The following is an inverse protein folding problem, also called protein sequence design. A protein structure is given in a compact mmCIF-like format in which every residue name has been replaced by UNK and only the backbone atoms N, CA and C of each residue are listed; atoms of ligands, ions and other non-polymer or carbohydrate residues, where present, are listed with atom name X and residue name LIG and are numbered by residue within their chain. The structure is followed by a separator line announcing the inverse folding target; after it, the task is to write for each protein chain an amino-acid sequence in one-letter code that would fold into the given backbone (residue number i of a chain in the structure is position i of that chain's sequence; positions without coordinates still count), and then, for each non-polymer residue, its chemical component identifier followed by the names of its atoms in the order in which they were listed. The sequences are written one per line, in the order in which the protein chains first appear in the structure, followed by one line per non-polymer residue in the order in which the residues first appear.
data_IF_629665543625
#
_entry.id   IF_629665543625
#
_cell.length_a   1.000
_cell.length_b   1.000
_cell.length_c   1.000
_cell.angle_alpha   90.00
_cell.angle_beta   90.00
_cell.angle_gamma   90.00
#
_symmetry.space_group_name_H-M   'P 1'
#
loop_
_entity.id
_entity.type
_entity.pdbx_description
1 polymer ?
#
# COMPACT_ATOMS: atom_id res chain seq x y z
N UNK A 1 26.73 69.83 -18.42
CA UNK A 1 25.75 68.56 -18.48
C UNK A 1 26.66 67.39 -18.58
N UNK A 2 26.51 67.13 -16.99
CA UNK A 2 26.63 65.81 -16.63
C UNK A 2 25.48 65.26 -16.12
N UNK A 3 24.82 63.89 -16.62
CA UNK A 3 23.68 63.02 -15.74
C UNK A 3 24.11 62.06 -15.52
N UNK A 4 24.63 61.92 -14.31
CA UNK A 4 24.44 60.54 -13.57
C UNK A 4 23.16 60.66 -12.11
N UNK A 5 22.40 60.16 -12.84
CA UNK A 5 21.25 59.85 -11.77
C UNK A 5 20.37 58.36 -12.33
N UNK A 6 20.57 58.40 -13.32
CA UNK A 6 19.28 56.93 -13.92
C UNK A 6 20.69 55.12 -13.24
N UNK A 7 21.65 55.18 -13.41
CA UNK A 7 22.39 54.39 -13.15
C UNK A 7 22.50 53.81 -11.96
N UNK A 8 22.45 54.95 -10.99
CA UNK A 8 22.08 54.55 -9.35
C UNK A 8 20.84 54.31 -8.61
N UNK A 9 19.93 54.73 -9.73
CA UNK A 9 18.62 54.44 -9.37
C UNK A 9 18.29 52.86 -9.89
N UNK A 10 18.98 52.45 -10.65
CA UNK A 10 18.68 51.12 -11.30
C UNK A 10 19.46 50.10 -10.28
N UNK A 11 20.50 50.91 -9.75
CA UNK A 11 21.54 49.79 -9.06
C UNK A 11 21.23 49.95 -7.73
N UNK A 12 20.04 50.76 -7.20
CA UNK A 12 19.60 51.00 -5.94
C UNK A 12 18.24 49.47 -5.83
N UNK A 13 17.32 49.90 -7.20
CA UNK A 13 16.33 48.66 -7.12
C UNK A 13 17.28 47.00 -7.48
N UNK A 14 18.43 46.83 -8.17
CA UNK A 14 18.38 45.83 -8.63
C UNK A 14 19.19 45.04 -6.88
N UNK A 15 19.66 46.00 -6.18
CA UNK A 15 20.20 45.84 -4.34
C UNK A 15 19.16 45.32 -3.56
N UNK A 16 18.16 46.48 -3.80
CA UNK A 16 16.98 45.84 -2.73
C UNK A 16 15.52 44.65 -3.23
N UNK A 17 15.94 44.47 -4.45
CA UNK A 17 15.28 43.78 -5.42
C UNK A 17 16.20 42.02 -4.84
N UNK A 18 17.52 42.12 -4.99
CA UNK A 18 18.27 40.92 -4.51
C UNK A 18 18.13 40.88 -2.95
N UNK A 19 18.04 41.93 -1.75
CA UNK A 19 17.62 41.66 -0.53
C UNK A 19 16.40 40.87 -0.01
N UNK A 20 15.36 41.43 -0.67
CA UNK A 20 13.87 41.07 -0.90
C UNK A 20 13.49 39.21 -1.35
N UNK A 21 14.25 39.18 -2.42
CA UNK A 21 13.98 37.97 -3.01
C UNK A 21 14.90 36.80 -1.95
N UNK A 22 16.42 37.40 -1.69
CA UNK A 22 16.82 37.20 -0.23
C UNK A 22 16.21 36.41 0.96
N UNK A 23 15.00 37.28 1.27
CA UNK A 23 14.40 37.36 2.52
C UNK A 23 13.67 36.03 2.39
N UNK A 24 13.23 36.40 0.89
CA UNK A 24 11.51 35.55 1.10
C UNK A 24 11.97 33.76 0.58
N UNK A 25 13.73 33.84 -0.18
CA UNK A 25 14.29 32.25 -0.22
C UNK A 25 14.34 32.12 1.08
N UNK A 26 14.93 32.75 1.96
CA UNK A 26 15.37 32.33 2.98
C UNK A 26 14.19 31.84 3.90
N UNK A 27 13.00 32.89 4.50
CA UNK A 27 11.70 32.09 4.86
C UNK A 27 10.68 31.21 4.19
N UNK A 28 11.22 31.28 2.80
CA UNK A 28 10.76 29.45 2.52
C UNK A 28 11.75 28.16 2.72
N UNK A 29 12.46 28.29 2.63
CA UNK A 29 13.88 27.66 3.54
C UNK A 29 13.52 26.83 4.76
N UNK A 30 13.17 28.08 5.66
CA UNK A 30 12.61 28.42 7.07
C UNK A 30 11.80 27.39 7.27
N UNK A 31 10.61 27.90 6.46
CA UNK A 31 9.24 26.93 7.08
C UNK A 31 9.01 25.48 6.12
N UNK A 32 10.33 25.58 5.51
CA UNK A 32 10.13 24.21 4.77
C UNK A 32 10.59 23.45 6.22
N UNK A 33 12.11 23.37 6.23
CA UNK A 33 12.71 22.73 7.07
C UNK A 33 11.91 22.29 8.46
N UNK A 34 11.14 23.73 9.14
CA UNK A 34 9.98 23.33 10.36
C UNK A 34 9.08 22.46 9.87
N UNK A 35 8.20 22.16 8.55
CA UNK A 35 7.69 21.31 8.57
C UNK A 35 7.91 19.79 8.48
N UNK A 36 9.47 20.17 7.99
CA UNK A 36 10.16 18.41 7.46
C UNK A 36 10.35 17.83 8.96
N UNK A 37 10.89 18.61 10.24
CA UNK A 37 11.07 18.49 11.84
C UNK A 37 9.73 17.72 12.36
N UNK A 38 8.46 19.24 12.07
CA UNK A 38 6.93 18.21 12.27
C UNK A 38 7.10 17.04 12.08
N UNK A 39 7.07 16.93 10.66
CA UNK A 39 6.95 15.56 10.16
C UNK A 39 7.90 14.50 10.95
N UNK A 40 8.81 14.23 11.05
CA UNK A 40 9.78 13.37 11.49
C UNK A 40 9.26 13.23 12.97
N UNK A 41 8.75 14.44 13.59
CA UNK A 41 8.50 14.12 15.22
C UNK A 41 7.55 13.58 15.36
N UNK A 42 6.46 13.63 14.40
CA UNK A 42 4.91 12.95 14.58
C UNK A 42 5.49 11.45 14.32
N UNK A 43 5.95 10.70 12.83
CA UNK A 43 6.27 9.69 12.52
C UNK A 43 7.28 8.99 14.09
N UNK A 44 8.05 9.57 14.76
CA UNK A 44 8.91 9.48 15.74
C UNK A 44 8.16 9.17 16.82
N UNK A 45 7.78 10.14 17.07
CA UNK A 45 6.88 10.38 18.79
C UNK A 45 5.76 10.18 18.52
N UNK A 46 4.90 9.02 17.63
CA UNK A 46 3.63 8.71 17.46
C UNK A 46 3.39 7.99 19.07
N UNK A 47 4.28 6.81 18.95
CA UNK A 47 3.86 6.28 20.19
C UNK A 47 3.92 7.12 21.61
N UNK A 48 4.86 8.12 21.74
CA UNK A 48 4.94 8.70 22.93
C UNK A 48 3.67 9.23 23.51
N UNK A 49 2.79 9.63 22.42
CA UNK A 49 1.70 10.65 22.55
C UNK A 49 0.71 9.94 23.64
N UNK A 50 0.05 10.83 24.11
CA UNK A 50 -1.26 9.88 24.51
C UNK A 50 -2.70 9.56 23.94
N UNK A 51 -3.08 8.85 23.75
CA UNK A 51 -3.95 8.13 22.59
C UNK A 51 -4.95 8.96 22.24
N UNK A 52 -5.53 10.01 22.70
CA UNK A 52 -6.64 10.94 22.25
C UNK A 52 -5.62 12.18 21.18
N UNK A 53 -4.48 12.49 21.61
CA UNK A 53 -3.55 13.46 21.03
C UNK A 53 -3.22 12.47 19.46
N UNK A 54 -2.54 11.20 19.91
CA UNK A 54 -2.17 10.28 18.69
C UNK A 54 -3.15 10.24 17.45
N UNK A 55 -4.66 10.01 18.10
CA UNK A 55 -5.84 9.81 17.07
C UNK A 55 -6.33 11.17 16.13
N UNK A 56 -6.06 12.15 16.89
CA UNK A 56 -6.53 13.72 16.70
C UNK A 56 -5.41 13.85 15.53
N UNK A 57 -4.03 13.92 16.10
CA UNK A 57 -2.67 14.20 14.91
C UNK A 57 -2.65 13.46 13.83
N UNK A 58 -2.83 11.80 13.55
CA UNK A 58 -3.15 11.26 12.80
C UNK A 58 -4.61 11.52 11.56
N UNK A 59 -5.44 11.67 12.34
CA UNK A 59 -6.39 12.23 11.21
C UNK A 59 -6.38 13.62 10.55
N UNK A 60 -6.01 14.19 11.38
CA UNK A 60 -5.71 15.74 11.20
C UNK A 60 -4.65 15.83 9.57
N UNK A 61 -3.20 14.50 9.91
CA UNK A 61 -2.51 14.95 9.20
C UNK A 61 -2.93 14.14 7.36
N UNK A 62 -3.65 13.19 8.07
CA UNK A 62 -4.40 12.19 6.64
C UNK A 62 -5.43 13.17 6.04
N UNK A 63 -6.32 14.58 6.65
CA UNK A 63 -6.67 14.99 5.41
C UNK A 63 -6.02 15.96 5.04
N UNK A 64 -4.61 16.40 5.42
CA UNK A 64 -3.12 17.21 4.67
C UNK A 64 -3.17 16.75 3.04
N UNK A 65 -2.07 17.30 2.14
CA UNK A 65 -1.75 16.86 1.11
C UNK A 65 -0.60 16.42 1.23
N UNK A 66 0.42 16.34 -0.12
CA UNK A 66 1.87 16.26 -0.37
C UNK A 66 2.22 15.20 1.04
N UNK A 67 3.54 15.69 1.55
CA UNK A 67 4.49 15.02 2.64
C UNK A 67 3.91 14.36 3.95
N UNK A 68 2.86 15.29 4.20
CA UNK A 68 1.60 14.96 5.36
C UNK A 68 0.84 13.74 5.19
N UNK A 69 0.56 13.94 4.27
CA UNK A 69 -0.78 12.87 4.13
C UNK A 69 0.53 10.97 3.81
N UNK A 70 1.32 11.11 3.29
CA UNK A 70 2.38 10.13 3.23
C UNK A 70 2.77 9.47 4.23
N UNK A 71 3.66 10.52 4.97
CA UNK A 71 4.13 10.23 6.84
C UNK A 71 2.92 9.85 7.11
N UNK A 72 1.90 10.31 7.48
CA UNK A 72 0.28 9.96 8.38
C UNK A 72 -0.10 8.22 7.54
N UNK A 73 -0.09 7.90 6.57
CA UNK A 73 -0.41 6.81 5.60
C UNK A 73 0.70 5.65 6.34
N UNK A 74 2.22 5.77 6.46
CA UNK A 74 3.17 5.33 7.19
C UNK A 74 2.86 4.63 8.11
N UNK A 75 2.86 5.93 9.19
CA UNK A 75 2.41 5.68 10.78
C UNK A 75 1.09 5.15 10.69
N UNK A 76 0.06 5.21 10.31
CA UNK A 76 -1.46 4.88 9.80
C UNK A 76 -1.31 2.72 10.15
N UNK A 77 -0.23 2.69 8.95
CA UNK A 77 0.01 1.59 8.31
C UNK A 77 1.24 0.63 9.62
N UNK A 78 1.39 1.75 10.09
CA UNK A 78 2.49 0.95 11.55
C UNK A 78 1.72 0.67 12.48
N UNK A 79 1.03 1.47 12.79
CA UNK A 79 -0.07 1.67 13.99
C UNK A 79 -1.41 1.33 14.06
N UNK A 80 -1.78 0.45 13.34
CA UNK A 80 -3.17 0.22 12.96
C UNK A 80 -3.78 -0.18 14.02
N UNK A 81 -3.08 -1.18 14.87
CA UNK A 81 -3.59 -1.81 15.97
C UNK A 81 -3.70 -1.49 17.20
N UNK A 82 -2.96 -0.72 17.22
CA UNK A 82 -3.30 0.73 18.51
C UNK A 82 -4.57 1.50 18.32
N UNK A 83 -4.63 1.97 17.35
CA UNK A 83 -5.46 2.82 16.95
C UNK A 83 -7.14 2.39 17.45
N UNK A 84 -7.69 3.38 18.00
CA UNK A 84 -9.17 2.45 18.17
C UNK A 84 -10.06 1.84 17.00
N UNK A 85 -10.92 0.79 17.83
CA UNK A 85 -11.44 0.26 16.65
C UNK A 85 -12.42 1.01 15.46
N UNK A 86 -12.87 2.22 16.33
CA UNK A 86 -14.08 3.03 15.61
C UNK A 86 -13.43 3.94 14.45
N UNK A 87 -12.38 4.37 14.91
CA UNK A 87 -11.55 5.29 13.94
C UNK A 87 -10.95 4.26 13.11
N UNK A 88 -10.00 3.47 13.25
CA UNK A 88 -9.20 2.33 12.70
C UNK A 88 -9.77 2.55 10.84
N UNK A 89 -10.92 1.85 11.56
CA UNK A 89 -11.77 1.62 10.01
C UNK A 89 -12.45 2.73 9.07
N UNK A 90 -12.70 3.71 10.01
CA UNK A 90 -13.22 5.36 9.35
C UNK A 90 -11.92 5.75 8.53
N UNK A 91 -10.66 5.17 9.15
CA UNK A 91 -10.23 6.07 8.57
C UNK A 91 -9.12 5.57 7.25
N UNK A 92 -9.66 3.99 7.44
CA UNK A 92 -9.12 3.17 6.04
C UNK A 92 -10.71 3.13 4.78
N UNK A 93 -11.52 3.29 5.07
CA UNK A 93 -12.32 3.89 4.34
C UNK A 93 -12.33 4.81 3.51
N UNK A 94 -11.61 6.43 4.28
CA UNK A 94 -11.20 7.07 3.74
C UNK A 94 -9.97 7.18 3.44
N UNK A 95 -9.13 6.25 3.56
CA UNK A 95 -7.74 5.70 2.63
C UNK A 95 -8.07 5.13 1.52
N UNK A 96 -9.10 4.52 1.43
CA UNK A 96 -9.63 3.59 0.03
C UNK A 96 -9.74 4.75 -0.70
N UNK A 97 -11.09 5.50 -0.29
CA UNK A 97 -11.57 6.50 -1.75
C UNK A 97 -10.55 7.86 -2.08
N UNK A 98 -9.40 8.11 -1.30
CA UNK A 98 -7.90 8.77 -1.68
C UNK A 98 -7.18 7.87 -1.96
N UNK A 99 -7.01 6.40 -2.42
CA UNK A 99 -6.09 6.32 -3.01
C UNK A 99 -4.64 6.47 -3.22
N UNK A 100 -4.67 6.16 -1.76
CA UNK A 100 -3.12 6.81 -1.19
C UNK A 100 -1.90 5.93 -1.96
N UNK A 101 -1.32 5.94 -2.85
CA UNK A 101 0.32 5.56 -3.76
C UNK A 101 1.53 5.31 -3.41
N UNK A 102 1.58 6.00 -2.64
CA UNK A 102 2.88 6.15 -1.95
C UNK A 102 3.02 6.56 -0.29
N UNK A 103 3.55 6.35 0.21
CA UNK A 103 3.91 6.24 1.89
C UNK A 103 5.09 6.49 2.68
N UNK A 104 5.15 7.47 3.00
CA UNK A 104 6.21 7.59 4.40
C UNK A 104 6.96 6.86 5.26
N UNK A 105 7.56 5.58 5.35
CA UNK A 105 7.61 4.97 6.29
C UNK A 105 8.85 5.34 7.19
N UNK A 106 8.10 5.55 8.60
CA UNK A 106 9.30 6.24 9.87
C UNK A 106 9.79 4.85 9.95
N UNK A 107 11.71 4.60 9.46
CA UNK A 107 12.23 3.89 10.18
C UNK A 107 13.10 4.18 11.60
N UNK A 108 13.50 3.71 12.34
CA UNK A 108 14.56 3.90 13.16
C UNK A 108 15.71 4.03 12.70
N UNK A 109 16.80 4.95 12.47
CA UNK A 109 18.15 4.75 12.05
C UNK A 109 18.92 4.16 13.14
N UNK A 110 19.52 2.87 12.64
CA UNK A 110 20.17 2.47 13.34
C UNK A 110 21.69 2.57 13.51
N UNK A 111 21.61 3.93 13.32
CA UNK A 111 22.95 4.71 13.65
C UNK A 111 23.13 5.95 15.01
N UNK A 112 22.22 6.88 15.24
CA UNK A 112 22.19 7.91 16.19
C UNK A 112 20.93 7.83 17.16
N UNK A 113 20.08 8.34 18.36
CA UNK A 113 19.19 7.61 19.06
C UNK A 113 18.53 9.17 18.67
N UNK A 114 18.78 10.03 17.64
CA UNK A 114 17.84 10.96 17.20
C UNK A 114 17.27 11.40 15.33
N UNK A 115 17.75 10.46 14.88
CA UNK A 115 16.96 10.42 13.36
C UNK A 115 16.63 9.47 12.88
N UNK A 116 14.94 9.80 12.85
CA UNK A 116 14.06 9.24 12.25
C UNK A 116 14.31 9.34 10.57
N UNK A 117 14.46 7.97 9.75
CA UNK A 117 14.41 8.20 8.89
C UNK A 117 12.96 7.99 7.46
N UNK A 118 12.43 8.70 6.49
CA UNK A 118 11.58 8.73 6.14
C UNK A 118 11.32 7.83 5.03
N UNK A 119 11.68 6.67 4.77
CA UNK A 119 11.61 5.65 3.53
C UNK A 119 10.03 5.71 2.60
N UNK A 120 10.75 5.79 1.46
CA UNK A 120 9.12 5.98 0.41
C UNK A 120 8.95 4.85 0.25
N UNK A 121 7.64 4.25 0.09
CA UNK A 121 6.97 2.80 -0.11
C UNK A 121 5.84 2.90 -0.95
N UNK A 122 6.44 2.85 -2.36
CA UNK A 122 5.04 3.15 -3.22
C UNK A 122 4.04 1.57 -3.20
N UNK A 123 2.92 1.53 -3.64
CA UNK A 123 1.85 0.94 -3.58
C UNK A 123 0.65 1.70 -2.38
N UNK A 124 -0.63 0.61 -3.00
CA UNK A 124 -1.70 1.06 -2.01
C UNK A 124 -1.62 1.10 -0.53
N UNK A 125 -1.62 2.03 0.13
CA UNK A 125 -1.93 1.93 1.12
C UNK A 125 -2.84 0.62 1.78
N UNK A 126 -4.12 1.07 1.61
CA UNK A 126 -5.27 -0.14 1.84
C UNK A 126 -5.11 -1.37 1.92
N UNK A 127 -4.24 -1.57 0.57
CA UNK A 127 -3.68 -3.00 0.57
C UNK A 127 -2.42 -3.40 1.57
N UNK A 128 -1.58 -2.70 1.86
CA UNK A 128 -0.74 -2.40 3.15
C UNK A 128 -1.40 -3.07 4.09
N UNK A 129 -2.18 -2.41 4.43
CA UNK A 129 -3.03 -2.17 5.60
C UNK A 129 -3.72 -3.91 5.76
N UNK A 130 -3.88 -3.95 4.83
CA UNK A 130 -4.62 -5.13 4.78
C UNK A 130 -3.78 -6.48 5.21
N UNK A 131 -2.90 -6.57 4.02
CA UNK A 131 -1.94 -7.24 4.33
C UNK A 131 -1.00 -7.34 5.83
N UNK A 132 -0.51 -6.58 6.20
CA UNK A 132 0.03 -6.61 7.21
C UNK A 132 -1.26 -6.54 8.57
N UNK A 133 -2.19 -5.82 8.46
CA UNK A 133 -3.22 -6.24 10.03
C UNK A 133 -4.50 -7.16 9.06
N UNK A 134 -4.48 -7.75 8.19
CA UNK A 134 -5.41 -8.79 8.03
C UNK A 134 -6.91 -9.31 8.69
N UNK A 135 -6.20 -9.84 10.37
CA UNK A 135 -7.05 -10.50 11.52
C UNK A 135 -8.14 -9.43 12.04
N UNK A 136 -7.13 -8.16 12.33
CA UNK A 136 -8.45 -7.29 12.76
C UNK A 136 -9.06 -5.97 12.01
N UNK A 137 -9.05 -6.04 10.88
CA UNK A 137 -9.94 -6.02 10.08
C UNK A 137 -10.98 -6.42 9.64
N UNK A 138 -12.08 -5.46 9.58
CA UNK A 138 -13.50 -6.73 9.80
C UNK A 138 -13.64 -7.21 8.44
N UNK A 139 -13.90 -8.06 7.94
CA UNK A 139 -14.13 -8.74 7.18
C UNK A 139 -14.98 -7.95 5.68
N UNK A 140 -15.96 -7.30 6.09
CA UNK A 140 -16.88 -6.43 5.00
C UNK A 140 -16.10 -5.27 4.18
N UNK A 141 -15.01 -4.76 4.90
CA UNK A 141 -14.30 -3.65 5.04
C UNK A 141 -12.44 -4.17 4.00
N UNK A 142 -12.42 -5.57 4.28
CA UNK A 142 -11.35 -6.31 3.49
C UNK A 142 -11.84 -6.68 2.23
N UNK A 143 -13.20 -7.05 2.15
CA UNK A 143 -13.86 -7.64 0.81
C UNK A 143 -14.06 -6.07 -0.08
N UNK A 144 -14.43 -5.18 0.57
CA UNK A 144 -14.48 -4.01 -0.37
C UNK A 144 -13.58 -3.26 -0.90
N UNK A 145 -12.03 -3.53 0.37
CA UNK A 145 -10.81 -3.07 -0.30
C UNK A 145 -10.36 -4.00 -1.56
N UNK A 146 -10.54 -5.07 -1.27
CA UNK A 146 -10.08 -5.88 -2.34
C UNK A 146 -10.88 -6.05 -3.76
N UNK A 147 -12.13 -5.97 -3.79
CA UNK A 147 -13.19 -5.37 -4.88
C UNK A 147 -12.98 -4.23 -5.45
N UNK A 148 -12.67 -3.12 -4.80
CA UNK A 148 -12.48 -2.03 -5.54
C UNK A 148 -10.98 -1.65 -5.58
N UNK A 149 -10.15 -2.61 -5.14
CA UNK A 149 -8.71 -2.73 -5.85
C UNK A 149 -8.71 -3.72 -7.30
N UNK A 150 -9.39 -4.36 -7.20
CA UNK A 150 -9.53 -5.18 -8.40
C UNK A 150 -9.43 -4.52 -9.68
N UNK A 151 -10.63 -3.97 -9.81
CA UNK A 151 -10.90 -3.15 -10.76
C UNK A 151 -10.04 -1.94 -11.10
N UNK A 152 -9.54 -1.11 -9.58
CA UNK A 152 -8.44 0.24 -10.04
C UNK A 152 -7.14 -0.18 -10.17
N UNK A 153 -6.61 -1.15 -9.65
CA UNK A 153 -5.17 -1.67 -9.68
C UNK A 153 -4.67 -2.12 -11.09
N UNK A 154 -3.03 -1.55 -11.42
CA UNK A 154 -2.52 -2.57 -12.13
C UNK A 154 -2.11 -3.40 -11.93
N UNK A 155 -1.06 -4.51 -12.47
CA UNK A 155 -0.42 -5.68 -12.03
C UNK A 155 -0.16 -5.90 -10.64
N UNK A 156 0.57 -4.78 -10.56
CA UNK A 156 1.65 -4.90 -8.63
C UNK A 156 0.61 -4.88 -7.99
N UNK A 157 -0.75 -4.49 -7.85
CA UNK A 157 -1.90 -4.29 -6.62
C UNK A 157 -2.55 -5.33 -7.12
N UNK A 158 -2.66 -6.49 -8.30
CA UNK A 158 -3.44 -7.57 -8.75
C UNK A 158 -2.80 -8.99 -8.03
N UNK A 159 -1.11 -8.53 -8.22
CA UNK A 159 -0.42 -9.63 -7.88
C UNK A 159 -0.56 -9.33 -5.95
N UNK A 160 -0.55 -8.32 -5.33
CA UNK A 160 -0.39 -8.11 -3.86
C UNK A 160 -1.92 -8.88 -3.32
N UNK A 161 -3.21 -8.21 -4.15
CA UNK A 161 -4.40 -8.95 -3.64
C UNK A 161 -4.36 -10.96 -3.55
N UNK A 162 -3.90 -11.23 -5.33
CA UNK A 162 -3.34 -12.56 -5.03
C UNK A 162 -3.14 -13.37 -3.91
N UNK A 163 -1.95 -12.81 -3.68
CA UNK A 163 -0.98 -12.96 -2.66
C UNK A 163 -1.99 -13.10 -0.76
N UNK A 164 -2.47 -11.84 -0.96
CA UNK A 164 -3.36 -11.83 0.31
C UNK A 164 -4.43 -12.95 0.29
N UNK A 165 -4.97 -13.42 -0.97
CA UNK A 165 -6.23 -14.53 -1.33
C UNK A 165 -5.33 -15.51 -0.38
N UNK A 166 -4.21 -16.11 -0.93
CA UNK A 166 -3.42 -16.89 -1.11
C UNK A 166 -2.62 -16.99 0.44
N UNK A 167 -2.49 -16.21 1.30
CA UNK A 167 -2.11 -16.44 2.93
C UNK A 167 -3.31 -16.46 3.72
N UNK A 168 -4.30 -15.99 3.29
CA UNK A 168 -5.77 -16.09 3.99
C UNK A 168 -6.97 -16.73 3.30
N UNK A 169 -6.83 -17.57 2.66
CA UNK A 169 -8.02 -18.02 1.89
C UNK A 169 -9.22 -18.72 2.51
N UNK A 170 -9.00 -19.78 3.72
CA UNK A 170 -9.61 -20.04 4.65
C UNK A 170 -10.77 -18.65 5.52
N UNK A 171 -9.87 -17.82 5.70
CA UNK A 171 -10.41 -16.54 6.61
C UNK A 171 -11.77 -15.95 5.29
N UNK A 172 -11.48 -16.03 4.43
CA UNK A 172 -12.93 -15.10 3.77
C UNK A 172 -13.73 -16.13 3.34
N UNK A 173 -14.45 -16.01 3.74
CA UNK A 173 -16.33 -16.38 2.93
C UNK A 173 -16.30 -17.06 1.73
N UNK A 174 -16.54 -18.38 1.76
CA UNK A 174 -16.32 -19.12 0.43
C UNK A 174 -16.76 -18.63 -0.89
N UNK A 175 -18.07 -17.98 -0.73
CA UNK A 175 -18.45 -17.33 -1.76
C UNK A 175 -17.54 -16.13 -2.28
N UNK A 176 -17.05 -15.44 -1.60
CA UNK A 176 -15.93 -14.48 -1.82
C UNK A 176 -14.74 -14.74 -2.40
N UNK A 177 -14.42 -15.49 -1.85
CA UNK A 177 -12.71 -16.54 -2.07
C UNK A 177 -12.61 -16.94 -3.61
N UNK A 178 -14.07 -17.67 -3.87
CA UNK A 178 -14.26 -18.01 -4.97
C UNK A 178 -14.40 -17.29 -6.16
N UNK A 179 -15.25 -16.40 -5.54
CA UNK A 179 -15.27 -15.29 -6.94
C UNK A 179 -14.20 -14.63 -7.12
N UNK A 180 -13.36 -14.61 -5.94
CA UNK A 180 -12.04 -13.55 -6.21
C UNK A 180 -11.08 -14.49 -7.15
N UNK A 181 -11.13 -15.90 -6.84
CA UNK A 181 -9.91 -16.87 -7.24
C UNK A 181 -10.44 -17.03 -9.08
N UNK A 182 -11.52 -17.37 -9.34
CA UNK A 182 -12.46 -17.23 -10.65
C UNK A 182 -11.62 -15.42 -11.20
N UNK A 183 -12.36 -14.26 -10.53
CA UNK A 183 -11.69 -13.68 -11.21
C UNK A 183 -9.54 -13.41 -11.93
N UNK A 184 -9.05 -14.32 -11.08
CA UNK A 184 -7.58 -13.84 -11.29
C UNK A 184 -7.14 -15.40 -11.86
N UNK A 185 -7.88 -16.24 -11.86
CA UNK A 185 -7.92 -17.13 -13.22
C UNK A 185 -7.04 -17.20 -14.65
N UNK A 186 -8.06 -16.13 -14.94
CA UNK A 186 -7.74 -15.99 -16.74
C UNK A 186 -6.69 -14.79 -16.50
N UNK A 187 -6.25 -14.04 -15.57
CA UNK A 187 -4.83 -13.42 -15.60
C UNK A 187 -3.77 -14.58 -16.08
N UNK A 188 -3.36 -12.96 -16.94
CA UNK A 188 -1.92 -13.57 -17.90
C UNK A 188 -0.79 -13.34 -17.29
N UNK A 189 -0.76 -12.43 -15.96
CA UNK A 189 0.58 -12.27 -15.02
C UNK A 189 1.02 -13.40 -14.22
N UNK A 190 2.35 -13.89 -14.46
CA UNK A 190 2.61 -15.33 -13.95
C UNK A 190 3.07 -15.32 -12.93
N UNK A 191 3.36 -13.74 -12.00
CA UNK A 191 3.03 -14.06 -10.77
C UNK A 191 1.68 -13.99 -9.61
N UNK A 192 0.62 -13.55 -10.59
CA UNK A 192 -0.59 -13.96 -10.25
C UNK A 192 -0.86 -15.72 -10.65
N UNK A 193 -0.92 -16.05 -10.79
CA UNK A 193 -0.60 -17.75 -11.63
C UNK A 193 0.20 -18.56 -10.78
N UNK A 194 1.16 -18.18 -10.26
CA UNK A 194 2.07 -18.64 -8.97
C UNK A 194 1.32 -18.42 -7.50
N UNK A 195 0.68 -17.53 -7.18
CA UNK A 195 -0.53 -17.59 -5.80
C UNK A 195 -1.34 -18.33 -6.22
N UNK A 196 -1.79 -19.08 -7.36
CA UNK A 196 -3.18 -19.17 -7.65
C UNK A 196 -2.60 -20.70 -7.43
N UNK A 197 -1.63 -21.34 -8.04
CA UNK A 197 -0.64 -22.95 -7.81
C UNK A 197 -0.68 -23.03 -6.22
N UNK A 198 0.01 -21.79 -5.20
CA UNK A 198 -0.24 -21.65 -3.96
C UNK A 198 -1.70 -21.98 -3.09
N UNK A 199 -2.48 -21.72 -3.76
CA UNK A 199 -3.92 -21.54 -3.30
C UNK A 199 -4.27 -23.20 -3.48
N UNK A 200 -4.24 -23.55 -4.74
CA UNK A 200 -4.43 -24.71 -5.03
C UNK A 200 -3.83 -26.32 -4.24
N UNK A 201 -2.68 -25.83 -3.92
CA UNK A 201 -1.78 -26.68 -3.16
C UNK A 201 -2.29 -26.58 -1.77
N UNK A 202 -2.47 -25.36 -1.46
CA UNK A 202 -3.05 -25.69 0.21
C UNK A 202 -4.11 -26.16 0.52
N UNK A 203 -5.28 -25.42 -0.16
CA UNK A 203 -6.67 -25.73 -0.06
C UNK A 203 -7.19 -26.72 -0.82
N UNK A 204 -6.24 -27.56 -1.47
CA UNK A 204 -7.11 -28.83 -2.41
C UNK A 204 -8.68 -29.12 -2.37
N UNK A 205 -8.81 -29.59 -0.91
CA UNK A 205 -9.79 -30.20 -0.72
C UNK A 205 -11.14 -29.16 -0.56
N UNK A 206 -10.87 -27.84 -0.29
CA UNK A 206 -11.99 -27.13 -0.17
C UNK A 206 -12.14 -26.05 -0.81
N UNK A 207 -12.08 -26.16 -2.25
CA UNK A 207 -11.66 -25.60 -3.52
C UNK A 207 -12.95 -26.17 -4.47
N UNK A 208 -13.89 -25.62 -4.71
CA UNK A 208 -15.09 -26.32 -6.20
C UNK A 208 -14.28 -27.37 -7.17
N UNK A 209 -14.86 -28.12 -7.86
CA UNK A 209 -13.79 -29.10 -8.52
C UNK A 209 -13.86 -28.29 -10.18
N UNK A 210 -14.84 -27.53 -10.15
CA UNK A 210 -15.26 -26.47 -11.36
C UNK A 210 -14.47 -25.25 -11.23
N UNK A 211 -13.61 -24.61 -10.25
CA UNK A 211 -13.19 -24.23 -9.60
C UNK A 211 -11.42 -24.18 -10.25
N UNK A 212 -11.26 -25.58 -9.39
CA UNK A 212 -9.89 -26.40 -9.62
C UNK A 212 -9.41 -26.78 -11.03
N UNK A 213 -10.79 -27.23 -11.90
CA UNK A 213 -10.42 -27.46 -13.04
C UNK A 213 -10.14 -26.49 -14.01
N UNK A 214 -10.73 -25.24 -13.78
CA UNK A 214 -10.49 -24.09 -14.81
C UNK A 214 -8.95 -23.38 -14.20
N UNK A 215 -8.92 -23.46 -12.66
CA UNK A 215 -6.96 -23.17 -12.51
C UNK A 215 -6.22 -24.11 -13.33
N UNK A 216 -6.54 -25.34 -12.87
CA UNK A 216 -5.69 -26.18 -13.52
C UNK A 216 -5.56 -25.79 -14.88
N UNK A 217 -5.95 -26.40 -16.21
CA UNK A 217 -6.31 -25.57 -17.22
C UNK A 217 -5.05 -24.35 -17.29
N UNK A 218 -5.73 -23.33 -16.91
CA UNK A 218 -4.90 -22.14 -17.16
C UNK A 218 -3.48 -21.91 -16.11
N UNK A 219 -3.24 -22.89 -15.55
CA UNK A 219 -1.82 -23.46 -15.45
C UNK A 219 -0.86 -24.09 -15.96
N UNK A 220 -1.77 -25.20 -16.62
CA UNK A 220 -1.18 -26.06 -17.70
C UNK A 220 -0.45 -25.42 -18.77
N UNK A 221 -1.35 -24.46 -19.44
CA UNK A 221 -1.15 -23.14 -20.64
C UNK A 221 -0.12 -22.28 -19.95
N UNK A 222 0.73 -22.22 -18.85
CA UNK A 222 1.59 -21.32 -18.25
C UNK A 222 2.74 -22.03 -19.10
N UNK A 223 3.51 -21.31 -19.88
CA UNK A 223 5.20 -21.17 -20.18
C UNK A 223 6.12 -20.56 -19.18
N UNK A 224 5.52 -20.03 -17.90
CA UNK A 224 6.52 -20.06 -16.87
C UNK A 224 7.20 -21.21 -16.14
N UNK A 225 7.97 -21.19 -16.00
CA UNK A 225 9.25 -22.39 -15.19
C UNK A 225 8.33 -22.47 -13.85
N UNK A 226 8.18 -21.23 -12.99
CA UNK A 226 7.96 -21.66 -11.50
C UNK A 226 6.63 -22.07 -11.62
N UNK A 227 5.70 -21.30 -12.33
CA UNK A 227 4.11 -22.07 -12.80
C UNK A 227 4.28 -23.59 -13.19
N UNK A 228 4.76 -24.04 -13.95
CA UNK A 228 4.50 -25.49 -14.36
C UNK A 228 4.71 -26.03 -13.06
N UNK A 229 6.56 -25.81 -12.47
CA UNK A 229 7.49 -26.69 -11.73
C UNK A 229 6.55 -26.69 -10.35
N UNK A 230 5.55 -25.78 -9.87
CA UNK A 230 4.12 -25.57 -8.86
C UNK A 230 3.42 -26.35 -9.29
N UNK A 231 2.62 -26.24 -10.21
CA UNK A 231 1.79 -27.28 -10.92
C UNK A 231 1.92 -28.83 -10.48
N UNK A 232 2.84 -29.30 -11.40
CA UNK A 232 3.43 -30.56 -11.37
C UNK A 232 4.10 -31.20 -9.97
N UNK A 233 4.05 -30.15 -8.81
CA UNK A 233 4.45 -30.49 -7.73
C UNK A 233 2.92 -30.72 -7.30
N UNK A 234 2.15 -30.03 -7.18
CA UNK A 234 0.62 -29.93 -7.34
C UNK A 234 -0.30 -31.14 -7.50
N UNK A 235 -0.06 -31.80 -8.71
CA UNK A 235 -0.69 -33.09 -9.64
C UNK A 235 0.14 -34.32 -8.96
N UNK A 236 1.22 -34.15 -8.76
CA UNK A 236 1.98 -35.61 -8.28
C UNK A 236 1.49 -35.57 -7.27
N UNK A 237 1.23 -34.84 -5.83
CA UNK A 237 0.61 -34.27 -4.73
C UNK A 237 -0.90 -35.64 -4.49
N UNK A 238 -1.46 -34.45 -5.50
CA UNK A 238 -2.99 -34.74 -5.30
C UNK A 238 -3.17 -35.63 -6.63
N UNK A 239 -2.36 -36.54 -7.33
CA UNK A 239 -2.93 -37.10 -9.14
C UNK A 239 -4.01 -37.80 -7.98
N UNK A 240 -3.72 -38.78 -6.81
CA UNK A 240 -5.19 -40.03 -6.59
C UNK A 240 -6.44 -39.64 -6.40
N UNK A 241 -6.84 -37.93 -6.38
CA UNK A 241 -7.61 -37.32 -6.10
C UNK A 241 -8.61 -36.29 -6.70
N UNK A 242 -7.83 -36.07 -8.34
CA UNK A 242 -7.85 -35.29 -9.22
C UNK A 242 -8.53 -35.97 -10.04
N UNK A 243 -10.39 -35.94 -10.16
CA UNK A 243 -11.44 -36.99 -10.75
C UNK A 243 -10.59 -36.44 -12.37
N UNK A 244 -9.68 -37.04 -12.94
CA UNK A 244 -9.02 -36.65 -14.40
C UNK A 244 -10.38 -37.27 -15.27
N UNK A 245 -11.90 -37.78 -14.85
CA UNK A 245 -12.45 -38.61 -15.96
C UNK A 245 -12.85 -37.41 -16.66
N UNK A 246 -12.69 -37.53 -17.90
CA UNK A 246 -12.23 -37.46 -19.41
C UNK A 246 -13.88 -37.02 -19.41
N UNK A 247 -14.55 -35.60 -19.58
CA UNK A 247 -15.84 -35.36 -20.37
C UNK A 247 -15.13 -35.28 -21.48
N UNK A 248 -15.63 -36.65 -22.73
CA UNK A 248 -15.84 -36.75 -23.94
C UNK A 248 -17.06 -35.40 -24.21
#
# INVERSE_FOLDING_TARGET
MAVPQSTDIISFVVVIGGIVLGIITLLYLYNQHNKEKELENFGAGFLNLEKEKREKLLKEHLKKNGRHIRVAAGVFLNHYDIISEDLREKLLEDVLKKNIRIIENPKKSTGKEHDVELEPLPGNLSLFVIEKHFDIILQHLRNEIITQSLISEGNMGKEMIAEILAKNFEKFANDFRNETLLKFISSPNNNVKFQIAKILDKNFNNIPQEILREALQQLMESENKMNIDSMMAFLFKNFYKIDIETSY
#
